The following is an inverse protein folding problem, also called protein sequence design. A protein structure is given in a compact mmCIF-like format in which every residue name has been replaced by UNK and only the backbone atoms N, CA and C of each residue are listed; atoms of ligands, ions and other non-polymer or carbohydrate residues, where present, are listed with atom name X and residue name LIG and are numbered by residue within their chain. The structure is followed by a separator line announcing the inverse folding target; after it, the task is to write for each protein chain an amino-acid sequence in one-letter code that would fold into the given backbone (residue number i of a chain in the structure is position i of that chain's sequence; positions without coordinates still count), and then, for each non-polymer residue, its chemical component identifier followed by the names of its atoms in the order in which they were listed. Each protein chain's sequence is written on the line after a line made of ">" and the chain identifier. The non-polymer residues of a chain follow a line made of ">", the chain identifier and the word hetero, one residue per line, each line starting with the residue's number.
data_IF_857721072774
#
_entry.id   IF_857721072774
#
_cell.length_a   1.000
_cell.length_b   1.000
_cell.length_c   1.000
_cell.angle_alpha   90.00
_cell.angle_beta   90.00
_cell.angle_gamma   90.00
#
_symmetry.space_group_name_H-M   'P 1'
#
loop_
_entity.id
_entity.type
_entity.pdbx_description
1 polymer ?
#
# COMPACT_ATOMS: atom_id res chain seq x y z
N UNK A 1 -26.82 -23.08 -12.58
CA UNK A 1 -26.71 -21.82 -13.19
C UNK A 1 -26.13 -21.84 -14.48
N UNK A 2 -24.87 -23.15 -15.13
CA UNK A 2 -24.84 -23.52 -16.26
C UNK A 2 -25.65 -23.59 -17.27
N UNK A 3 -26.69 -24.19 -16.85
CA UNK A 3 -27.58 -25.09 -17.47
C UNK A 3 -28.77 -24.06 -17.48
N UNK A 4 -28.66 -22.45 -17.08
CA UNK A 4 -29.64 -21.62 -17.13
C UNK A 4 -29.37 -20.77 -18.24
N UNK A 5 -27.97 -20.48 -18.61
CA UNK A 5 -27.00 -19.93 -19.73
C UNK A 5 -27.51 -20.56 -21.23
N UNK A 6 -27.60 -21.79 -21.26
CA UNK A 6 -27.89 -22.36 -22.60
C UNK A 6 -29.45 -21.67 -23.28
N UNK A 7 -28.81 -21.67 -24.59
CA UNK A 7 -30.20 -20.69 -25.40
C UNK A 7 -30.08 -19.40 -24.92
N UNK A 8 -29.75 -18.40 -24.27
CA UNK A 8 -29.82 -17.09 -24.12
C UNK A 8 -28.84 -16.67 -24.91
N UNK A 9 -28.90 -15.85 -25.29
CA UNK A 9 -28.29 -14.56 -26.22
C UNK A 9 -27.63 -13.79 -25.15
N UNK A 10 -26.24 -13.48 -25.99
CA UNK A 10 -25.49 -12.40 -24.90
C UNK A 10 -25.93 -11.07 -24.20
N UNK A 11 -27.21 -11.17 -24.69
CA UNK A 11 -27.65 -9.43 -24.17
C UNK A 11 -28.31 -10.38 -22.97
N UNK A 12 -29.36 -11.46 -23.21
CA UNK A 12 -30.31 -12.15 -22.08
C UNK A 12 -28.83 -12.84 -21.21
N UNK A 13 -27.63 -13.16 -21.71
CA UNK A 13 -27.14 -13.33 -19.96
C UNK A 13 -26.23 -12.49 -19.39
N UNK A 14 -26.08 -11.34 -20.11
CA UNK A 14 -26.17 -10.06 -19.75
C UNK A 14 -27.13 -9.34 -18.34
N UNK A 15 -28.36 -9.44 -18.83
CA UNK A 15 -29.18 -8.76 -18.16
C UNK A 15 -29.79 -10.10 -17.21
N UNK A 16 -30.20 -11.16 -17.35
CA UNK A 16 -30.19 -11.99 -16.76
C UNK A 16 -29.40 -12.35 -15.21
N UNK A 17 -27.84 -12.21 -15.70
CA UNK A 17 -26.91 -12.61 -14.90
C UNK A 17 -26.63 -11.43 -13.63
N UNK A 18 -26.69 -10.48 -14.35
CA UNK A 18 -26.70 -8.65 -13.30
C UNK A 18 -27.93 -8.94 -12.56
N UNK A 19 -29.22 -9.54 -12.40
CA UNK A 19 -30.29 -9.20 -11.83
C UNK A 19 -29.93 -10.71 -10.87
N UNK A 20 -29.63 -11.77 -11.24
CA UNK A 20 -29.40 -13.27 -10.33
C UNK A 20 -28.02 -12.78 -9.69
N UNK A 21 -26.91 -12.62 -9.83
CA UNK A 21 -25.77 -12.07 -9.43
C UNK A 21 -25.93 -10.80 -7.98
N UNK A 22 -26.82 -9.90 -8.39
CA UNK A 22 -26.86 -8.72 -7.90
C UNK A 22 -27.94 -8.99 -6.54
N UNK A 23 -28.96 -9.95 -6.94
CA UNK A 23 -30.06 -10.74 -6.03
C UNK A 23 -29.90 -11.79 -4.99
N UNK A 24 -29.20 -12.54 -5.16
CA UNK A 24 -28.96 -13.37 -4.35
C UNK A 24 -27.74 -14.74 -4.19
N UNK A 25 -26.82 -13.98 -4.97
CA UNK A 25 -25.25 -14.38 -5.28
C UNK A 25 -24.54 -14.10 -3.55
N UNK A 26 -23.76 -15.05 -3.37
CA UNK A 26 -22.66 -15.19 -2.27
C UNK A 26 -21.63 -14.31 -2.81
N UNK A 27 -21.41 -14.21 -4.15
CA UNK A 27 -20.61 -13.13 -4.61
C UNK A 27 -20.19 -11.80 -4.03
N UNK A 28 -18.77 -11.15 -3.97
CA UNK A 28 -18.62 -9.84 -3.62
C UNK A 28 -19.14 -9.17 -4.48
N UNK A 29 -19.62 -8.22 -4.58
CA UNK A 29 -20.40 -6.40 -5.13
C UNK A 29 -19.24 -6.83 -6.32
N UNK A 30 -17.90 -6.33 -5.73
CA UNK A 30 -17.01 -5.78 -6.93
C UNK A 30 -16.28 -7.11 -7.66
N UNK A 31 -16.56 -7.78 -7.31
CA UNK A 31 -16.08 -9.33 -8.10
C UNK A 31 -17.53 -9.35 -9.25
N UNK A 32 -18.40 -9.28 -9.28
CA UNK A 32 -19.44 -9.72 -9.76
C UNK A 32 -19.62 -9.50 -10.93
N UNK A 33 -19.26 -7.89 -11.29
CA UNK A 33 -18.97 -7.56 -12.79
C UNK A 33 -17.66 -8.36 -13.87
N UNK A 34 -17.00 -9.09 -13.06
CA UNK A 34 -16.03 -9.64 -13.88
C UNK A 34 -16.28 -11.44 -14.36
N UNK A 35 -17.67 -11.65 -13.43
CA UNK A 35 -17.93 -12.93 -13.71
C UNK A 35 -19.04 -12.75 -14.84
N UNK A 36 -19.60 -11.51 -15.01
CA UNK A 36 -20.75 -11.62 -16.32
C UNK A 36 -19.72 -11.09 -17.22
N UNK A 37 -18.45 -10.08 -17.51
CA UNK A 37 -18.06 -10.14 -18.35
C UNK A 37 -16.83 -11.09 -18.82
N UNK A 38 -16.78 -12.08 -18.16
CA UNK A 38 -16.36 -13.49 -18.71
C UNK A 38 -17.43 -14.20 -19.35
N UNK A 39 -18.69 -14.49 -19.02
CA UNK A 39 -19.74 -15.20 -19.68
C UNK A 39 -19.70 -14.60 -20.59
N UNK A 40 -19.97 -13.08 -21.21
CA UNK A 40 -20.28 -12.03 -22.48
C UNK A 40 -19.20 -12.56 -22.66
N UNK A 41 -18.21 -13.23 -22.80
CA UNK A 41 -16.70 -12.71 -23.31
C UNK A 41 -16.19 -11.79 -23.71
N UNK A 42 -16.56 -10.78 -22.80
CA UNK A 42 -15.70 -9.43 -23.04
C UNK A 42 -14.24 -9.25 -22.39
N UNK A 43 -14.28 -10.27 -21.49
CA UNK A 43 -13.04 -10.76 -20.72
C UNK A 43 -12.36 -12.29 -21.38
N UNK A 44 -11.46 -12.61 -21.83
CA UNK A 44 -10.67 -13.93 -21.77
C UNK A 44 -10.16 -14.74 -20.75
N UNK A 45 -9.81 -15.98 -20.56
CA UNK A 45 -9.04 -16.54 -19.71
C UNK A 45 -9.11 -16.27 -18.40
N UNK A 46 -9.16 -16.90 -17.17
CA UNK A 46 -9.39 -16.80 -15.94
C UNK A 46 -9.32 -15.90 -15.34
N UNK A 47 -10.60 -15.76 -14.43
CA UNK A 47 -10.79 -14.31 -13.30
C UNK A 47 -10.72 -14.89 -12.15
N UNK A 48 -10.59 -14.22 -11.27
CA UNK A 48 -10.39 -14.27 -10.00
C UNK A 48 -11.34 -13.64 -9.10
N UNK A 49 -12.18 -14.17 -8.02
CA UNK A 49 -13.55 -13.87 -7.45
C UNK A 49 -13.54 -14.60 -5.99
N UNK A 50 -14.13 -13.58 -5.20
CA UNK A 50 -14.35 -14.28 -3.55
C UNK A 50 -16.14 -14.28 -3.54
N UNK A 51 -16.68 -15.19 -2.87
CA UNK A 51 -17.33 -16.25 -2.74
C UNK A 51 -17.84 -16.31 -0.97
N UNK A 52 -18.96 -15.12 -0.38
CA UNK A 52 -19.24 -16.26 1.40
C UNK A 52 -19.33 -17.24 1.56
N UNK A 53 -19.12 -18.33 1.99
CA UNK A 53 -19.74 -19.24 2.40
C UNK A 53 -21.27 -19.20 2.75
N UNK A 54 -22.16 -19.76 2.59
CA UNK A 54 -23.75 -20.00 2.87
C UNK A 54 -23.93 -19.97 3.90
N UNK A 55 -24.35 -18.52 4.71
CA UNK A 55 -24.97 -18.55 5.74
C UNK A 55 -23.79 -17.59 6.83
N UNK A 56 -22.57 -17.81 5.99
CA UNK A 56 -21.31 -17.22 6.37
C UNK A 56 -20.76 -15.68 6.41
N UNK A 57 -19.51 -15.06 7.42
CA UNK A 57 -18.90 -13.67 7.11
C UNK A 57 -17.58 -14.32 6.58
N UNK A 58 -17.60 -15.81 6.34
CA UNK A 58 -16.34 -16.11 6.06
C UNK A 58 -16.34 -16.49 4.58
N UNK A 59 -15.33 -16.43 3.91
CA UNK A 59 -15.37 -16.16 2.35
C UNK A 59 -14.07 -17.25 1.52
N UNK A 60 -14.66 -17.89 0.82
CA UNK A 60 -13.22 -18.49 -0.19
C UNK A 60 -13.22 -17.55 -1.41
N UNK A 61 -11.98 -17.98 -1.93
CA UNK A 61 -11.13 -17.29 -3.26
C UNK A 61 -11.15 -18.06 -4.01
N UNK A 62 -11.94 -18.01 -5.40
CA UNK A 62 -11.84 -18.61 -6.48
C UNK A 62 -11.70 -18.70 -7.25
N UNK A 63 -11.19 -19.39 -8.50
CA UNK A 63 -10.75 -19.04 -9.61
C UNK A 63 -11.95 -19.76 -11.07
N UNK A 64 -12.37 -18.98 -11.69
CA UNK A 64 -13.37 -19.26 -12.89
C UNK A 64 -12.82 -18.94 -14.34
N UNK A 65 -13.07 -19.94 -14.90
CA UNK A 65 -12.27 -19.77 -16.54
C UNK A 65 -13.84 -20.34 -17.29
N UNK A 66 -13.97 -19.69 -17.90
CA UNK A 66 -15.44 -20.07 -19.20
C UNK A 66 -15.26 -20.14 -20.72
N UNK A 67 -15.52 -20.67 -21.35
CA UNK A 67 -15.71 -20.45 -23.08
C UNK A 67 -17.65 -20.24 -23.07
N UNK A 68 -17.60 -19.85 -23.73
CA UNK A 68 -19.15 -19.89 -24.22
C UNK A 68 -19.24 -19.75 -25.81
N UNK A 69 -19.66 -20.71 -26.54
CA UNK A 69 -19.44 -20.71 -27.83
C UNK A 69 -21.28 -21.11 -28.21
N UNK A 70 -21.20 -20.16 -29.48
CA UNK A 70 -22.77 -19.42 -29.56
C UNK A 70 -22.74 -20.03 -31.13
N UNK A 71 -24.37 -19.93 -31.47
CA UNK A 71 -24.56 -20.77 -32.42
C UNK A 71 -24.87 -19.49 -33.49
N UNK A 72 -25.26 -19.55 -34.62
CA UNK A 72 -26.03 -18.53 -35.68
C UNK A 72 -26.84 -17.36 -35.19
N UNK A 73 -27.74 -17.68 -34.57
CA UNK A 73 -28.56 -16.94 -34.07
C UNK A 73 -28.11 -15.61 -32.80
N UNK A 74 -26.80 -15.85 -32.05
CA UNK A 74 -25.86 -15.30 -31.48
C UNK A 74 -26.60 -16.13 -30.03
N UNK A 75 -27.11 -17.49 -29.38
CA UNK A 75 -27.70 -17.80 -28.65
C UNK A 75 -26.49 -18.95 -28.37
N UNK A 76 -25.95 -19.20 -26.64
CA UNK A 76 -25.39 -20.10 -26.30
C UNK A 76 -25.31 -21.00 -26.56
N UNK A 77 -24.78 -21.98 -27.21
CA UNK A 77 -24.82 -23.25 -27.69
C UNK A 77 -24.16 -24.64 -27.02
N UNK A 78 -22.67 -23.50 -26.35
CA UNK A 78 -21.81 -24.89 -25.82
C UNK A 78 -21.38 -23.75 -24.37
N UNK A 79 -21.10 -23.94 -23.03
CA UNK A 79 -20.63 -23.83 -22.55
C UNK A 79 -19.60 -24.56 -21.54
N UNK A 80 -18.41 -24.29 -21.77
CA UNK A 80 -17.24 -25.13 -21.01
C UNK A 80 -16.71 -23.67 -19.54
N UNK A 81 -16.78 -24.74 -18.46
CA UNK A 81 -16.82 -23.78 -17.01
C UNK A 81 -15.46 -24.75 -16.52
N UNK A 82 -14.65 -24.01 -16.01
CA UNK A 82 -13.91 -24.43 -14.51
C UNK A 82 -14.06 -23.80 -13.59
N UNK A 83 -14.00 -24.25 -12.32
CA UNK A 83 -13.75 -23.15 -11.14
C UNK A 83 -12.87 -24.10 -10.11
N UNK A 84 -12.03 -23.72 -9.75
CA UNK A 84 -11.12 -24.21 -8.46
C UNK A 84 -11.22 -23.57 -7.25
N UNK A 85 -11.40 -23.79 -6.03
CA UNK A 85 -10.84 -23.19 -5.00
C UNK A 85 -9.53 -22.97 -4.65
N UNK A 86 -9.18 -22.06 -4.84
CA UNK A 86 -7.34 -21.14 -4.49
C UNK A 86 -7.45 -20.54 -3.41
N UNK A 87 -8.12 -20.59 -2.09
CA UNK A 87 -8.13 -19.81 -0.95
C UNK A 87 -6.90 -20.13 0.06
N UNK A 88 -6.30 -21.03 -0.26
CA UNK A 88 -5.26 -21.63 0.64
C UNK A 88 -3.91 -20.99 -0.14
N UNK A 89 -3.96 -21.41 -1.12
CA UNK A 89 -2.92 -20.69 -2.21
C UNK A 89 -2.89 -19.08 -1.92
N UNK A 90 -4.49 -18.54 -2.35
CA UNK A 90 -4.89 -17.61 -2.60
C UNK A 90 -3.62 -16.75 -1.16
N UNK A 91 -4.52 -16.83 0.04
CA UNK A 91 -3.27 -16.33 1.34
C UNK A 91 -2.26 -16.13 1.52
N UNK A 92 -1.82 -17.84 1.08
CA UNK A 92 -0.40 -17.90 1.07
C UNK A 92 0.76 -16.65 0.28
N UNK A 93 0.27 -16.97 -0.92
CA UNK A 93 0.69 -15.91 -1.95
C UNK A 93 0.38 -14.35 -1.07
N UNK A 94 -0.40 -14.19 -0.84
CA UNK A 94 -0.89 -12.63 -0.40
C UNK A 94 -0.19 -12.66 1.12
N UNK A 95 0.10 -13.90 1.75
CA UNK A 95 1.14 -13.56 2.96
C UNK A 95 2.32 -13.22 3.01
N UNK A 96 2.72 -14.04 1.70
CA UNK A 96 4.49 -13.73 1.29
C UNK A 96 4.94 -12.33 0.58
N UNK A 97 3.96 -11.49 0.00
CA UNK A 97 3.49 -10.58 -0.90
C UNK A 97 4.01 -9.73 0.07
N UNK A 98 2.54 -9.56 1.02
CA UNK A 98 2.80 -9.01 2.44
C UNK A 98 4.15 -8.81 2.76
N UNK A 99 4.45 -10.07 3.45
CA UNK A 99 6.21 -9.96 4.09
C UNK A 99 7.16 -9.27 3.46
N UNK A 100 7.12 -9.68 1.87
CA UNK A 100 7.93 -8.93 0.84
C UNK A 100 8.29 -7.43 0.63
N UNK A 101 6.98 -7.02 1.37
CA UNK A 101 6.42 -5.56 1.17
C UNK A 101 6.68 -4.64 2.65
N UNK A 102 7.71 -5.85 3.82
CA UNK A 102 7.79 -5.24 4.65
C UNK A 102 9.52 -4.82 5.17
N UNK A 103 9.90 -3.97 5.60
CA UNK A 103 11.28 -4.32 6.66
C UNK A 103 11.14 -5.38 7.58
N UNK A 104 12.22 -6.44 7.54
CA UNK A 104 12.08 -7.29 8.39
C UNK A 104 12.36 -7.15 10.24
N UNK A 105 13.17 -5.76 9.86
CA UNK A 105 13.09 -5.06 11.75
C UNK A 105 11.80 -4.42 12.33
N UNK A 106 11.73 -3.42 10.94
CA UNK A 106 10.55 -2.93 11.78
C UNK A 106 9.14 -2.63 11.31
N UNK A 107 9.00 -3.25 10.58
CA UNK A 107 8.11 -4.32 10.19
C UNK A 107 6.85 -2.62 9.25
N UNK A 108 7.69 -1.44 9.08
CA UNK A 108 6.83 -0.29 8.06
C UNK A 108 7.51 -0.71 6.71
N UNK A 109 6.93 -0.36 5.61
CA UNK A 109 7.28 -0.78 4.11
C UNK A 109 8.25 -0.69 3.82
N UNK A 110 8.97 -1.08 3.25
CA UNK A 110 10.27 -1.50 2.28
C UNK A 110 10.18 -0.05 1.16
N UNK A 111 11.50 0.17 0.93
CA UNK A 111 11.98 1.08 -0.28
C UNK A 111 10.49 0.73 -1.53
N UNK A 112 10.79 -0.47 -2.02
CA UNK A 112 10.08 -0.70 -3.06
C UNK A 112 8.76 -0.64 -2.99
N UNK A 113 8.05 -1.20 -1.99
CA UNK A 113 6.95 -1.01 -1.91
C UNK A 113 5.96 0.08 -1.52
N UNK A 114 7.06 1.22 -0.46
CA UNK A 114 6.50 2.24 0.14
C UNK A 114 6.53 3.21 -1.85
N UNK A 115 7.65 3.27 -2.36
CA UNK A 115 7.56 4.03 -3.97
C UNK A 115 6.53 3.43 -4.81
N UNK A 116 6.19 2.30 -5.17
CA UNK A 116 4.94 1.63 -5.37
C UNK A 116 3.66 2.77 -5.34
N UNK A 117 3.13 2.53 -3.53
CA UNK A 117 2.24 2.84 -2.99
C UNK A 117 2.10 4.36 -3.32
N UNK A 118 3.13 5.20 -2.98
CA UNK A 118 3.02 6.49 -3.13
C UNK A 118 2.60 7.16 -4.39
N UNK A 119 3.92 6.67 -5.76
CA UNK A 119 3.65 6.54 -6.99
C UNK A 119 2.13 6.72 -7.36
N UNK A 120 1.79 5.26 -7.05
CA UNK A 120 0.19 4.77 -7.44
C UNK A 120 -0.83 6.07 -6.99
N UNK A 121 -0.54 6.43 -5.42
CA UNK A 121 -1.52 7.87 -4.42
C UNK A 121 -1.66 8.90 -5.79
N UNK A 122 -0.12 9.31 -5.53
CA UNK A 122 0.10 10.53 -6.54
C UNK A 122 -0.32 10.66 -7.83
N UNK A 123 -0.87 9.20 -8.86
CA UNK A 123 -1.16 9.21 -10.18
C UNK A 123 -2.81 9.29 -9.89
N UNK A 124 -3.57 8.85 -8.83
CA UNK A 124 -4.92 8.99 -8.64
C UNK A 124 -5.31 10.26 -7.84
N UNK A 125 -4.02 11.18 -7.22
CA UNK A 125 -4.66 12.46 -6.73
C UNK A 125 -3.83 13.46 -7.25
N UNK A 126 -4.02 13.83 -8.25
CA UNK A 126 -2.95 14.49 -9.09
C UNK A 126 -2.59 15.95 -7.99
N UNK A 127 -3.74 16.66 -7.72
CA UNK A 127 -4.10 17.70 -7.21
C UNK A 127 -3.83 17.97 -5.98
N UNK A 128 -3.57 16.98 -5.23
CA UNK A 128 -3.92 17.05 -3.69
C UNK A 128 -2.41 17.47 -3.08
N UNK A 129 -2.21 18.41 -2.51
CA UNK A 129 -1.30 18.79 -1.53
C UNK A 129 -0.60 17.59 -0.59
N UNK A 130 0.68 17.39 -0.44
CA UNK A 130 0.96 15.95 -0.02
C UNK A 130 2.71 16.53 -0.08
N UNK A 131 3.56 15.98 1.14
CA UNK A 131 4.90 16.01 1.95
C UNK A 131 5.41 14.50 1.58
N UNK A 132 6.22 14.90 1.31
CA UNK A 132 7.20 13.76 1.73
C UNK A 132 8.75 14.43 2.61
N UNK A 133 8.74 13.51 3.74
CA UNK A 133 9.79 14.05 4.62
C UNK A 133 10.93 12.38 4.23
N UNK A 134 12.19 12.87 3.91
CA UNK A 134 13.29 12.11 4.60
C UNK A 134 13.89 12.49 5.62
N UNK A 135 14.53 11.65 6.32
CA UNK A 135 15.09 11.16 7.74
C UNK A 135 15.98 10.34 8.04
N UNK A 136 16.85 10.84 9.18
CA UNK A 136 17.97 9.78 9.46
C UNK A 136 18.42 10.13 10.81
N UNK A 137 19.21 8.80 11.42
CA UNK A 137 19.74 9.21 12.93
C UNK A 137 20.57 9.82 12.93
N UNK A 138 20.52 10.95 13.25
CA UNK A 138 22.28 11.33 13.57
C UNK A 138 23.17 10.60 14.40
N UNK A 139 24.10 10.50 14.19
CA UNK A 139 25.45 9.09 14.49
C UNK A 139 25.31 8.22 14.74
N UNK A 140 24.33 7.28 14.19
CA UNK A 140 23.49 6.05 14.44
C UNK A 140 24.61 4.97 14.52
N UNK A 141 25.85 5.44 13.43
CA UNK A 141 26.88 4.62 13.74
C UNK A 141 27.75 4.77 14.64
N UNK A 142 28.02 5.48 15.42
CA UNK A 142 28.30 5.97 16.97
C UNK A 142 27.32 5.20 18.12
N UNK A 143 26.36 5.10 18.05
CA UNK A 143 25.41 4.21 18.65
C UNK A 143 25.51 3.02 18.88
N UNK A 144 26.05 2.42 17.47
CA UNK A 144 26.29 0.92 17.08
C UNK A 144 27.51 0.92 17.74
N UNK A 145 28.75 1.82 17.17
CA UNK A 145 30.02 1.20 17.78
C UNK A 145 30.17 1.50 19.47
N UNK A 146 29.26 1.68 20.30
CA UNK A 146 29.16 1.98 21.31
C UNK A 146 28.13 1.30 22.25
N UNK A 147 27.12 0.81 21.60
CA UNK A 147 26.22 0.20 22.52
C UNK A 147 26.12 -1.13 22.02
N UNK A 148 26.84 -1.81 20.72
CA UNK A 148 26.38 -2.74 20.12
C UNK A 148 24.87 -2.74 18.75
N UNK A 149 24.71 -3.13 17.88
CA UNK A 149 23.99 -3.51 17.00
C UNK A 149 22.71 -3.86 17.53
N UNK A 150 22.71 -4.85 18.63
CA UNK A 150 21.56 -4.83 19.04
C UNK A 150 20.93 -3.44 19.23
N UNK A 151 21.13 -2.83 20.36
CA UNK A 151 20.44 -1.52 20.66
C UNK A 151 20.07 -1.00 19.76
N UNK A 152 21.34 -0.66 18.89
CA UNK A 152 20.54 0.47 17.50
C UNK A 152 19.74 -0.33 16.87
N UNK A 153 19.63 -2.00 16.94
CA UNK A 153 18.08 -2.58 16.20
C UNK A 153 17.12 -1.91 17.04
N UNK A 154 17.46 -1.98 18.33
CA UNK A 154 15.67 -1.65 19.25
C UNK A 154 15.81 -0.05 19.28
N UNK A 155 17.13 0.68 19.14
CA UNK A 155 16.47 2.13 18.64
C UNK A 155 15.85 2.42 17.33
N UNK A 156 16.19 1.23 16.02
CA UNK A 156 14.95 1.42 15.02
C UNK A 156 13.69 1.11 15.14
N UNK A 157 13.56 0.10 15.86
CA UNK A 157 12.13 -0.24 15.74
C UNK A 157 11.38 0.64 16.89
N UNK A 158 12.11 1.68 17.32
CA UNK A 158 11.07 2.25 18.77
C UNK A 158 11.24 3.79 17.81
N UNK A 159 11.46 4.10 16.91
CA UNK A 159 11.81 5.30 16.24
C UNK A 159 10.58 4.86 15.29
N UNK A 160 10.76 3.54 14.27
CA UNK A 160 9.79 2.88 13.89
C UNK A 160 8.00 3.16 14.40
N UNK A 161 8.25 2.84 15.61
CA UNK A 161 6.94 2.57 16.31
C UNK A 161 6.32 4.25 16.45
N UNK A 162 7.12 5.23 16.66
CA UNK A 162 7.37 6.43 16.77
C UNK A 162 6.42 7.10 15.66
N UNK A 163 7.22 6.91 14.87
CA UNK A 163 6.82 7.63 13.62
C UNK A 163 4.67 7.12 12.93
N UNK A 164 5.13 5.25 13.55
CA UNK A 164 3.39 5.31 13.26
C UNK A 164 2.76 6.04 13.81
N UNK A 165 2.93 6.10 15.12
CA UNK A 165 2.26 6.77 16.46
C UNK A 165 1.78 8.13 16.20
N UNK A 166 2.98 9.10 15.71
CA UNK A 166 2.68 10.11 15.14
C UNK A 166 2.37 10.69 13.75
N UNK A 167 2.08 9.63 13.11
CA UNK A 167 1.60 10.06 11.78
C UNK A 167 0.04 9.55 11.35
N UNK A 168 -0.79 9.94 10.47
CA UNK A 168 -2.16 9.27 10.19
C UNK A 168 -1.94 8.51 9.55
N UNK A 169 -2.94 7.04 10.24
CA UNK A 169 -2.98 6.18 10.18
C UNK A 169 -3.16 5.87 8.28
N UNK A 170 -3.60 6.54 7.05
CA UNK A 170 -3.42 6.82 5.87
C UNK A 170 -2.08 7.68 5.06
N UNK A 171 -1.47 7.70 6.52
CA UNK A 171 0.06 8.09 5.59
C UNK A 171 0.60 6.71 5.33
N UNK A 172 2.36 6.95 4.90
CA UNK A 172 3.14 6.02 4.07
C UNK A 172 4.42 6.44 5.23
N UNK A 173 4.71 5.40 6.08
CA UNK A 173 5.65 5.10 6.95
C UNK A 173 7.06 4.22 6.16
N UNK A 174 8.14 4.30 5.68
CA UNK A 174 8.91 3.45 4.91
C UNK A 174 10.38 3.97 5.49
N UNK A 175 11.36 2.21 5.79
CA UNK A 175 12.45 1.84 6.02
C UNK A 175 13.11 1.69 4.67
N UNK A 176 14.27 2.89 4.31
CA UNK A 176 14.80 2.68 3.20
C UNK A 176 15.89 1.11 3.08
N UNK A 177 16.43 1.53 4.54
CA UNK A 177 17.55 0.23 5.16
C UNK A 177 18.80 1.12 5.91
N UNK A 178 19.43 0.96 6.77
CA UNK A 178 20.39 1.04 7.49
C UNK A 178 19.36 2.17 8.82
N UNK A 179 19.77 3.73 9.09
CA UNK A 179 19.29 4.47 9.53
C UNK A 179 18.10 5.65 9.00
N UNK A 180 17.92 5.07 8.00
CA UNK A 180 16.86 6.02 6.89
C UNK A 180 15.58 5.85 6.86
N UNK A 181 14.45 6.42 7.15
CA UNK A 181 13.59 6.64 7.29
C UNK A 181 12.69 7.64 5.96
N UNK A 182 11.51 7.27 5.49
CA UNK A 182 10.93 8.16 4.82
C UNK A 182 9.13 8.29 5.45
N UNK A 183 8.77 9.36 5.16
CA UNK A 183 6.84 9.50 5.68
C UNK A 183 6.70 10.30 4.53
N UNK A 184 5.35 9.77 3.96
CA UNK A 184 4.46 10.59 3.25
C UNK A 184 3.41 10.71 3.44
N UNK A 185 3.29 11.77 4.12
CA UNK A 185 2.21 12.90 4.23
C UNK A 185 0.82 13.10 3.02
N UNK A 186 0.29 12.95 3.35
CA UNK A 186 -0.99 12.70 2.31
C UNK A 186 -2.03 13.90 2.80
N UNK A 187 -2.43 14.80 1.86
CA UNK A 187 -3.55 15.66 2.47
C UNK A 187 -3.46 17.07 3.04
N UNK A 188 -2.01 17.48 2.97
CA UNK A 188 -1.12 18.18 4.13
C UNK A 188 -1.64 19.49 3.68
N UNK A 189 -1.66 20.64 4.59
CA UNK A 189 -1.93 22.11 4.39
C UNK A 189 -0.32 22.56 4.49
N UNK A 190 -0.62 24.08 4.20
CA UNK A 190 0.31 24.88 3.65
C UNK A 190 1.49 24.85 4.50
N UNK A 191 1.25 24.68 6.15
CA UNK A 191 2.30 24.87 6.78
C UNK A 191 2.61 23.89 7.78
N UNK A 192 4.00 23.28 7.47
CA UNK A 192 4.46 21.67 7.81
C UNK A 192 5.35 21.74 9.28
N UNK A 193 5.76 23.06 9.67
CA UNK A 193 6.34 23.28 10.86
C UNK A 193 6.06 22.69 12.01
N UNK A 194 4.78 22.95 12.04
CA UNK A 194 4.18 22.32 13.27
C UNK A 194 3.69 20.42 13.23
N UNK A 195 3.47 20.07 12.51
CA UNK A 195 3.91 18.59 12.28
C UNK A 195 5.58 18.12 11.99
N UNK A 196 6.27 18.72 11.74
CA UNK A 196 8.10 18.88 11.94
C UNK A 196 8.43 18.54 13.23
N UNK A 197 8.05 19.62 13.99
CA UNK A 197 8.14 20.80 15.09
C UNK A 197 7.54 19.12 16.31
N UNK A 198 6.24 18.83 16.08
CA UNK A 198 6.11 17.48 16.91
C UNK A 198 7.21 16.25 16.79
N UNK A 199 7.36 16.06 15.42
CA UNK A 199 8.54 14.82 15.36
C UNK A 199 9.64 14.71 15.78
N UNK A 200 10.62 16.02 16.07
CA UNK A 200 11.27 16.62 17.05
C UNK A 200 11.50 17.05 18.16
N UNK A 201 10.24 17.09 18.74
CA UNK A 201 10.03 17.72 20.42
C UNK A 201 9.98 16.36 20.84
N UNK A 202 9.40 15.29 20.65
CA UNK A 202 8.95 14.17 21.46
C UNK A 202 10.14 12.74 21.21
N UNK A 203 11.18 13.22 20.52
CA UNK A 203 12.12 11.86 20.27
C UNK A 203 12.93 11.69 21.89
N UNK A 204 12.74 12.78 22.55
CA UNK A 204 13.78 12.32 23.86
C UNK A 204 12.50 11.44 24.41
N UNK A 205 11.28 11.35 24.19
CA UNK A 205 10.92 10.39 24.85
C UNK A 205 10.39 9.16 24.08
N UNK A 206 11.41 8.83 23.48
CA UNK A 206 11.62 7.26 22.63
C UNK A 206 13.38 7.32 23.33
N UNK A 207 13.81 7.69 24.14
CA UNK A 207 15.10 7.99 25.32
C UNK A 207 14.66 6.85 26.21
N UNK A 208 15.37 6.10 25.25
CA UNK A 208 15.11 4.25 25.91
C UNK A 208 15.55 4.55 27.60
N UNK A 209 14.33 4.08 27.52
CA UNK A 209 13.87 3.62 29.06
C UNK A 209 14.69 2.78 30.04
N UNK A 210 15.70 2.35 29.09
CA UNK A 210 16.50 0.86 28.87
C UNK A 210 18.29 1.02 29.58
N UNK A 211 18.80 2.64 28.21
CA UNK A 211 20.13 2.73 28.45
C UNK A 211 20.53 4.32 28.62
N UNK A 212 19.89 4.73 28.62
CA UNK A 212 20.34 6.18 29.07
C UNK A 212 20.53 6.95 27.42
N UNK A 213 20.28 6.24 26.45
CA UNK A 213 20.83 6.70 24.87
C UNK A 213 20.23 7.89 24.69
N UNK A 214 20.69 9.25 24.32
CA UNK A 214 20.01 10.20 23.74
C UNK A 214 20.63 10.42 22.23
N UNK A 215 19.53 10.38 21.55
CA UNK A 215 19.53 10.14 19.83
C UNK A 215 18.88 11.49 19.19
N UNK A 216 19.14 12.00 18.01
CA UNK A 216 18.28 13.10 16.89
C UNK A 216 18.38 12.73 16.05
N UNK A 217 17.47 13.40 15.51
CA UNK A 217 17.09 13.15 13.73
C UNK A 217 17.19 14.19 13.23
N UNK A 218 17.96 13.88 11.96
CA UNK A 218 17.94 15.22 10.94
C UNK A 218 16.79 14.96 10.13
N UNK A 219 15.68 15.82 9.51
CA UNK A 219 14.90 15.69 8.31
C UNK A 219 14.74 16.23 7.25
N UNK A 220 14.70 16.27 5.91
CA UNK A 220 14.31 16.74 4.82
C UNK A 220 12.85 16.69 4.48
N UNK A 221 12.18 17.82 4.22
CA UNK A 221 11.01 17.78 3.88
C UNK A 221 10.90 18.87 2.65
N UNK A 222 9.91 18.35 1.56
CA UNK A 222 9.26 18.87 0.50
C UNK A 222 7.89 18.61 0.48
N UNK A 223 7.28 19.84 0.36
CA UNK A 223 6.04 19.70 0.01
C UNK A 223 5.12 20.20 -1.18
N UNK A 224 4.39 19.07 -2.34
CA UNK A 224 3.99 19.75 -3.95
C UNK A 224 2.48 19.22 -3.98
N UNK A 225 2.33 19.89 -5.29
CA UNK A 225 1.13 19.37 -5.38
C UNK A 225 1.69 18.93 -7.08
N UNK A 226 0.41 18.38 -7.89
CA UNK A 226 0.97 18.01 -8.97
C UNK A 226 1.90 16.36 -9.20
N UNK A 227 1.20 16.29 -10.63
CA UNK A 227 2.13 14.87 -10.60
C UNK A 227 3.30 14.82 -10.57
N UNK A 228 3.93 14.45 -9.63
CA UNK A 228 5.17 13.90 -9.58
C UNK A 228 5.67 12.78 -9.14
N UNK A 229 6.73 11.56 -10.03
CA UNK A 229 6.98 10.61 -9.21
C UNK A 229 7.98 10.60 -8.00
N UNK A 230 7.84 9.25 -7.17
CA UNK A 230 9.29 9.52 -6.08
C UNK A 230 10.23 9.40 -5.96
N UNK A 231 10.75 9.12 -7.21
CA UNK A 231 12.34 9.51 -7.29
C UNK A 231 12.50 11.48 -7.63
N UNK A 232 11.72 11.58 -8.25
CA UNK A 232 11.75 13.35 -7.87
C UNK A 232 11.39 13.97 -6.71
N UNK A 233 10.36 13.91 -5.92
CA UNK A 233 10.20 14.10 -4.62
C UNK A 233 11.37 13.64 -4.14
N UNK A 234 11.61 12.43 -3.89
CA UNK A 234 12.46 12.01 -2.66
C UNK A 234 13.99 12.90 -2.93
N UNK A 235 14.46 13.24 -4.47
CA UNK A 235 15.64 13.59 -4.64
C UNK A 235 15.56 15.34 -3.97
N UNK A 236 14.62 15.79 -4.00
CA UNK A 236 14.66 17.17 -3.43
C UNK A 236 14.20 17.25 -1.87
N UNK A 237 13.62 16.16 -1.70
CA UNK A 237 13.56 15.83 0.50
C UNK A 237 15.23 15.59 0.71
N UNK A 238 15.57 14.86 -0.16
CA UNK A 238 16.80 14.27 0.37
C UNK A 238 18.39 15.34 0.11
N UNK A 239 18.00 16.52 -0.74
CA UNK A 239 18.85 17.72 -0.59
C UNK A 239 18.45 18.59 0.15
N UNK A 240 17.05 18.62 0.81
CA UNK A 240 17.10 18.97 2.02
C UNK A 240 17.31 18.82 3.65
N UNK A 241 17.14 17.15 3.54
CA UNK A 241 17.84 16.50 4.92
C UNK A 241 19.75 16.84 4.48
N UNK A 242 20.38 16.74 3.43
CA UNK A 242 21.89 16.76 3.67
C UNK A 242 21.92 18.34 3.91
N UNK A 243 21.17 19.39 3.92
CA UNK A 243 21.19 20.76 4.39
C UNK A 243 20.81 20.72 5.94
N UNK A 244 19.89 20.41 6.36
CA UNK A 244 19.99 19.94 7.42
C UNK A 244 21.31 19.35 8.75
N UNK A 245 21.66 18.24 7.84
CA UNK A 245 23.24 17.59 8.11
C UNK A 245 23.94 18.45 8.64
N UNK A 246 24.03 19.64 7.40
CA UNK A 246 25.09 20.56 7.17
C UNK A 246 25.38 21.72 8.52
N UNK A 247 23.64 22.01 8.52
CA UNK A 247 23.23 22.88 9.42
C UNK A 247 23.43 22.33 10.99
N UNK A 248 24.45 21.37 11.35
CA UNK A 248 24.08 21.22 12.65
C UNK A 248 23.41 19.44 13.16
N UNK A 249 22.65 19.08 12.30
CA UNK A 249 21.93 18.31 12.87
C UNK A 249 20.90 18.75 13.54
N UNK A 250 19.92 17.59 13.95
CA UNK A 250 19.04 17.98 14.91
C UNK A 250 18.27 18.90 14.75
N UNK A 251 17.63 19.16 13.71
CA UNK A 251 16.87 20.30 12.60
C UNK A 251 16.01 19.59 11.66
N UNK A 252 15.56 20.55 11.05
CA UNK A 252 14.75 19.84 9.26
C UNK A 252 14.87 21.39 8.69
N UNK A 253 14.94 20.92 7.35
CA UNK A 253 14.65 21.96 6.05
C UNK A 253 13.35 21.71 5.16
N UNK A 254 12.40 22.31 4.92
CA UNK A 254 11.93 22.88 4.12
C UNK A 254 11.57 23.28 2.76
N UNK A 255 11.41 22.39 1.75
CA UNK A 255 11.59 22.99 0.27
C UNK A 255 10.02 22.59 0.13
N UNK A 256 9.70 24.08 -0.55
CA UNK A 256 8.45 24.12 -1.16
C UNK A 256 8.10 24.03 -2.58
N UNK A 257 7.00 23.40 -3.26
CA UNK A 257 7.27 23.26 -4.85
C UNK A 257 6.89 24.66 -4.91
N UNK A 258 7.83 25.19 -6.52
CA UNK A 258 7.72 26.55 -6.88
C UNK A 258 6.98 26.67 -7.92
#
# INVERSE_FOLDING_TARGET
>A
MIIDILKQSKKQIYDHYLDYVSSKSTVFEEDKQKIVDLFTQKIKGPIIYREYYRGSQEYCVKTLDATVIYNSNDEAEIILATASDITVNWHEQNSLKQQAQRDSLTHLYNLEAGKYIIDEYIKKNPKQQNALIVLDIDHFKEVNDTYGHLVGNELLIALAKYLLFHTNPNDIVIRMGGDEFVVFLKNVHDDLTYPCNQLMSHLNEISLSHHGIHFSISMGVYTFSNEQNFDNIFKIADDALYHSKRNGRNCYTIKYQK
#
